data_IF_057670457891
#
_entry.id   IF_057670457891
#
_cell.length_a   1.000
_cell.length_b   1.000
_cell.length_c   1.000
_cell.angle_alpha   90.00
_cell.angle_beta   90.00
_cell.angle_gamma   90.00
#
_symmetry.space_group_name_H-M   'P 1'
#
loop_
_entity.id
_entity.type
_entity.pdbx_description
1 polymer ?
#
# COMPACT_ATOMS: atom_id res chain seq x y z
N UNK A 1 2.92 2.43 11.18
CA UNK A 1 2.28 1.97 10.13
C UNK A 1 1.83 0.57 9.90
N UNK A 2 2.50 -0.10 9.87
CA UNK A 2 1.92 -1.54 9.80
C UNK A 2 1.16 -2.16 10.48
N UNK A 3 1.89 -2.31 11.98
CA UNK A 3 0.80 -2.96 12.57
C UNK A 3 -0.54 -2.26 12.64
N UNK A 4 -0.54 -1.21 12.88
CA UNK A 4 -1.73 -0.66 12.75
C UNK A 4 -2.92 -0.68 11.43
N UNK A 5 -2.05 -1.23 10.12
CA UNK A 5 -2.55 -1.44 8.92
C UNK A 5 -2.94 -3.17 8.95
N UNK A 6 -2.54 -3.66 9.24
CA UNK A 6 -2.55 -4.97 9.74
C UNK A 6 -3.73 -5.57 10.89
N UNK A 7 -3.85 -4.41 11.95
CA UNK A 7 -5.18 -5.00 12.92
C UNK A 7 -6.60 -4.64 12.04
N UNK A 8 -6.73 -3.45 11.47
CA UNK A 8 -7.48 -2.63 10.52
C UNK A 8 -7.81 -3.85 9.63
N UNK A 9 -6.90 -4.07 8.63
CA UNK A 9 -7.38 -5.43 7.53
C UNK A 9 -8.03 -6.48 7.88
N UNK A 10 -7.04 -6.88 9.50
CA UNK A 10 -7.85 -8.19 10.06
C UNK A 10 -9.23 -7.86 10.63
N UNK A 11 -9.67 -6.58 10.59
CA UNK A 11 -11.04 -6.55 11.26
C UNK A 11 -12.02 -5.92 10.41
N UNK A 12 -11.32 -5.51 9.05
CA UNK A 12 -12.66 -5.07 8.44
C UNK A 12 -12.93 -6.83 7.54
N UNK A 13 -12.55 -8.13 7.85
CA UNK A 13 -12.61 -9.01 7.28
C UNK A 13 -14.00 -9.82 7.66
N UNK A 14 -14.68 -9.11 8.71
CA UNK A 14 -15.76 -9.92 9.62
C UNK A 14 -16.89 -9.32 8.61
N UNK A 15 -16.77 -7.86 8.41
CA UNK A 15 -17.82 -6.87 7.60
C UNK A 15 -17.47 -6.13 6.56
N UNK A 16 -16.79 -6.81 5.43
CA UNK A 16 -16.25 -6.22 3.88
C UNK A 16 -16.91 -6.68 3.51
N UNK A 17 -17.40 -5.59 2.04
CA UNK A 17 -18.56 -5.92 1.25
C UNK A 17 -18.17 -6.09 -0.04
N UNK A 18 -18.86 -6.29 -0.87
CA UNK A 18 -18.22 -6.33 -2.33
C UNK A 18 -18.03 -5.34 -3.32
N UNK A 19 -18.89 -4.42 -2.62
CA UNK A 19 -18.59 -2.52 -3.08
C UNK A 19 -16.48 -2.27 -2.98
N UNK A 20 -16.34 -2.30 -1.45
CA UNK A 20 -15.46 -2.23 -0.73
C UNK A 20 -14.08 -2.76 -1.38
N UNK A 21 -14.57 -4.03 -1.68
CA UNK A 21 -13.58 -5.14 -2.46
C UNK A 21 -13.03 -4.54 -3.94
N UNK A 22 -14.41 -3.92 -4.50
CA UNK A 22 -13.92 -3.57 -5.92
C UNK A 22 -13.60 -2.35 -5.95
N UNK A 23 -13.75 -1.66 -4.92
CA UNK A 23 -12.84 -0.62 -4.91
C UNK A 23 -11.46 -0.16 -4.82
N UNK A 24 -11.68 -1.28 -3.92
CA UNK A 24 -9.85 -1.88 -3.85
C UNK A 24 -9.22 -2.96 -4.74
N UNK A 25 -9.71 -3.17 -5.78
CA UNK A 25 -9.58 -3.62 -7.39
C UNK A 25 -9.31 -2.70 -8.61
N UNK A 26 -10.41 -1.58 -8.16
CA UNK A 26 -10.37 -0.39 -9.00
C UNK A 26 -8.91 0.66 -9.02
N UNK A 27 -8.57 0.49 -7.26
CA UNK A 27 -6.72 1.12 -7.18
C UNK A 27 -5.64 0.33 -7.65
N UNK A 28 -6.08 -1.20 -7.56
CA UNK A 28 -4.96 -1.52 -8.03
C UNK A 28 -4.55 -1.85 -9.43
N UNK A 29 -5.52 -1.58 -10.54
CA UNK A 29 -5.76 -0.96 -11.44
C UNK A 29 -5.41 0.03 -11.80
N UNK A 30 -5.12 0.87 -11.33
CA UNK A 30 -5.32 2.58 -11.14
C UNK A 30 -3.86 2.60 -10.95
N UNK A 31 -3.09 1.70 -9.82
CA UNK A 31 -1.82 1.59 -9.37
C UNK A 31 -1.00 1.00 -10.96
N UNK A 32 -1.36 0.11 -11.39
CA UNK A 32 -0.81 -0.72 -12.77
C UNK A 32 -0.63 0.22 -13.76
N UNK A 33 -1.77 0.88 -14.20
CA UNK A 33 -2.17 1.55 -15.32
C UNK A 33 -0.94 2.76 -14.81
N UNK A 34 -0.55 3.52 -13.94
CA UNK A 34 0.51 4.39 -13.25
C UNK A 34 1.24 4.06 -13.57
N UNK A 35 2.11 2.44 -13.37
CA UNK A 35 3.47 1.86 -13.14
C UNK A 35 3.57 1.66 -15.06
N UNK A 36 2.73 1.53 -16.04
CA UNK A 36 3.12 1.07 -16.89
C UNK A 36 3.22 2.44 -17.86
N UNK A 37 2.61 3.26 -17.43
CA UNK A 37 2.60 5.04 -18.30
C UNK A 37 3.47 5.26 -17.57
N UNK A 38 4.56 5.29 -16.34
CA UNK A 38 5.70 5.66 -15.95
C UNK A 38 5.27 7.14 -14.96
N UNK A 39 3.86 6.83 -14.64
CA UNK A 39 3.53 8.32 -13.96
C UNK A 39 3.60 8.07 -12.52
N UNK A 40 4.52 8.19 -11.75
CA UNK A 40 5.18 8.03 -10.44
C UNK A 40 4.25 9.02 -9.12
N UNK A 41 3.71 10.22 -9.89
CA UNK A 41 2.75 10.84 -8.67
C UNK A 41 1.12 10.36 -8.63
N UNK A 42 0.53 9.82 -10.31
CA UNK A 42 -0.42 8.54 -9.84
C UNK A 42 0.15 6.75 -9.33
N UNK A 43 1.03 6.73 -9.39
CA UNK A 43 1.32 5.70 -9.17
C UNK A 43 1.37 5.72 -7.00
N UNK A 44 1.93 6.75 -6.12
CA UNK A 44 2.01 7.05 -4.91
C UNK A 44 0.52 7.29 -4.79
N UNK A 45 -0.34 8.05 -5.44
CA UNK A 45 -1.78 8.42 -5.36
C UNK A 45 -2.20 6.88 -5.44
N UNK A 46 -2.36 6.05 -6.04
CA UNK A 46 -3.38 5.04 -6.60
C UNK A 46 -2.60 4.35 -5.09
N UNK A 47 -1.63 3.90 -4.85
CA UNK A 47 -1.10 3.16 -3.30
C UNK A 47 -1.95 3.70 -1.90
N UNK A 48 -1.65 4.90 -1.99
CA UNK A 48 -2.17 5.73 -0.94
C UNK A 48 -4.20 5.42 -0.39
N UNK A 49 -4.64 5.55 -1.74
CA UNK A 49 -6.17 5.56 -1.99
C UNK A 49 -6.34 4.32 -1.66
N UNK A 50 -5.43 3.00 -2.13
CA UNK A 50 -5.95 1.60 -1.28
C UNK A 50 -5.66 1.44 0.08
N UNK A 51 -4.29 1.57 0.18
CA UNK A 51 -4.56 1.98 2.16
C UNK A 51 -5.41 3.08 2.61
N UNK A 52 -6.01 3.93 2.34
CA UNK A 52 -6.97 4.39 2.99
C UNK A 52 -8.28 3.79 2.57
N UNK A 53 -8.60 2.73 1.99
CA UNK A 53 -9.70 2.26 1.80
C UNK A 53 -9.70 0.98 3.06
N UNK A 54 -8.93 0.44 3.30
CA UNK A 54 -8.53 -0.47 4.37
C UNK A 54 -8.81 0.38 5.73
N UNK A 55 -8.31 1.55 6.37
CA UNK A 55 -8.50 1.96 7.15
C UNK A 55 -9.46 2.62 7.63
N UNK A 56 -10.13 3.52 6.49
CA UNK A 56 -11.64 4.08 6.36
C UNK A 56 -12.61 3.06 6.21
N UNK A 57 -12.41 1.96 5.89
CA UNK A 57 -13.34 0.14 6.08
C UNK A 57 -13.46 0.18 7.77
N UNK A 58 -12.83 0.31 8.17
CA UNK A 58 -12.45 -0.10 9.72
C UNK A 58 -13.24 0.68 10.73
N UNK A 59 -13.85 0.53 12.01
CA UNK A 59 -15.18 0.81 12.29
C UNK A 59 -14.54 1.40 13.67
N UNK A 60 -13.18 0.95 13.97
CA UNK A 60 -12.76 0.98 15.15
C UNK A 60 -11.60 3.03 14.65
N UNK A 61 -12.53 3.52 15.20
CA UNK A 61 -12.53 4.93 15.42
C UNK A 61 -10.83 5.14 16.07
N UNK A 62 -10.19 4.55 16.82
CA UNK A 62 -8.87 4.80 17.30
C UNK A 62 -7.92 4.00 16.33
N UNK A 63 -8.39 3.28 15.79
CA UNK A 63 -7.11 2.86 14.46
C UNK A 63 -6.83 3.73 13.08
N UNK A 64 -8.45 4.23 13.17
CA UNK A 64 -8.12 5.60 11.93
C UNK A 64 -7.55 6.68 12.48
N UNK A 65 -7.65 6.84 13.78
CA UNK A 65 -6.98 8.56 14.39
C UNK A 65 -5.43 7.89 14.37
N UNK A 66 -5.18 6.76 14.60
CA UNK A 66 -3.67 6.23 15.12
C UNK A 66 -3.07 6.26 13.72
N UNK A 67 -3.61 5.89 12.95
CA UNK A 67 -3.39 6.02 11.26
C UNK A 67 -2.98 6.93 11.02
N UNK A 68 -3.99 8.02 10.67
CA UNK A 68 -3.95 9.35 10.24
C UNK A 68 -2.88 10.13 11.16
N UNK A 69 -2.38 10.03 12.17
CA UNK A 69 -1.11 10.51 13.06
C UNK A 69 0.15 10.41 12.68
N UNK A 70 0.13 9.05 11.69
CA UNK A 70 1.73 8.40 11.34
C UNK A 70 1.18 8.27 9.72
N UNK A 71 0.73 8.76 8.64
CA UNK A 71 0.17 8.45 7.65
C UNK A 71 1.10 9.41 6.62
N UNK A 72 1.18 11.19 7.32
CA UNK A 72 1.95 11.78 6.52
C UNK A 72 3.43 11.41 6.46
N UNK A 73 3.95 11.37 7.21
CA UNK A 73 5.12 11.19 7.49
C UNK A 73 6.05 9.50 6.89
N UNK A 74 4.95 8.21 6.83
CA UNK A 74 4.69 6.83 5.98
C UNK A 74 5.22 7.88 4.37
N UNK A 75 4.12 8.47 3.89
CA UNK A 75 3.97 8.83 2.89
C UNK A 75 5.11 9.32 2.27
N UNK A 76 5.48 10.51 2.82
CA UNK A 76 6.80 11.02 2.39
C UNK A 76 7.89 10.25 2.02
N UNK A 77 8.51 9.36 3.22
CA UNK A 77 9.18 7.99 3.26
C UNK A 77 9.39 7.52 1.97
N UNK A 78 8.06 7.30 1.39
CA UNK A 78 7.47 6.66 0.27
C UNK A 78 7.88 7.57 -1.12
N UNK A 79 7.21 8.42 -0.81
CA UNK A 79 7.79 9.42 -2.03
C UNK A 79 8.80 9.69 -2.25
N UNK A 80 10.00 10.05 -1.48
CA UNK A 80 10.65 9.88 -1.11
C UNK A 80 12.02 9.03 -1.58
N UNK A 81 11.77 7.66 -1.39
CA UNK A 81 12.23 6.35 -1.87
C UNK A 81 11.76 6.29 -3.59
N UNK A 82 10.61 6.69 -4.32
CA UNK A 82 10.16 6.28 -5.26
C UNK A 82 10.81 6.80 -6.45
N UNK A 83 11.09 8.44 -5.73
CA UNK A 83 12.36 9.54 -6.55
C UNK A 83 13.28 8.75 -6.45
N UNK A 84 13.74 8.45 -5.15
CA UNK A 84 15.20 8.18 -5.83
C UNK A 84 15.32 6.68 -6.55
N UNK A 85 14.30 6.28 -6.03
CA UNK A 85 14.38 4.73 -7.26
C UNK A 85 14.03 5.19 -9.12
N UNK A 86 13.47 5.82 -9.06
CA UNK A 86 13.45 5.93 -10.29
C UNK A 86 14.13 7.19 -10.94
N UNK A 87 14.60 8.00 -10.05
CA UNK A 87 15.80 9.18 -11.02
C UNK A 87 17.36 7.96 -11.31
N UNK A 88 17.63 6.98 -10.34
CA UNK A 88 18.58 6.04 -10.18
C UNK A 88 18.87 4.71 -11.16
N UNK A 89 17.72 4.61 -11.51
CA UNK A 89 17.77 3.54 -12.61
C UNK A 89 16.94 3.48 -13.20
N UNK A 90 16.71 3.07 -14.68
CA UNK A 90 16.18 2.75 -15.72
C UNK A 90 15.34 1.36 -15.76
N UNK A 91 15.96 0.51 -14.68
CA UNK A 91 15.21 -0.71 -14.55
C UNK A 91 14.25 -0.65 -13.06
N UNK A 92 13.82 -0.35 -12.75
CA UNK A 92 12.74 -0.28 -11.57
C UNK A 92 11.71 -1.34 -11.71
N UNK A 93 11.29 -1.67 -12.93
CA UNK A 93 9.79 -2.20 -13.20
C UNK A 93 10.03 -3.28 -12.37
N UNK A 94 10.94 -4.41 -11.78
CA UNK A 94 10.62 -5.79 -11.57
C UNK A 94 10.38 -5.14 -9.80
N UNK A 95 10.77 -3.88 -9.12
CA UNK A 95 10.20 -3.22 -7.95
C UNK A 95 8.84 -3.26 -8.03
N UNK A 96 8.04 -2.53 -9.07
CA UNK A 96 6.85 -2.26 -9.71
C UNK A 96 5.99 -3.40 -9.43
N UNK A 97 6.44 -4.02 -10.56
CA UNK A 97 5.86 -5.65 -10.72
C UNK A 97 5.62 -6.35 -9.83
N UNK A 98 6.25 -6.20 -8.33
CA UNK A 98 6.60 -6.96 -7.53
C UNK A 98 5.02 -6.13 -6.72
N UNK A 99 5.21 -5.23 -6.50
CA UNK A 99 3.95 -3.90 -6.09
C UNK A 99 2.55 -4.78 -6.12
N UNK A 100 2.57 -4.38 -7.55
CA UNK A 100 1.22 -4.76 -8.55
C UNK A 100 0.74 -6.36 -8.24
N UNK A 101 1.97 -6.86 -8.26
CA UNK A 101 0.93 -8.69 -8.51
C UNK A 101 0.89 -8.58 -6.50
N UNK A 102 1.20 -7.75 -5.28
CA UNK A 102 0.90 -8.11 -4.28
C UNK A 102 -0.64 -7.31 -4.10
N UNK A 103 -1.06 -5.86 -4.90
CA UNK A 103 -2.32 -5.16 -4.39
C UNK A 103 -3.27 -6.20 -5.26
N UNK A 104 -3.48 -6.86 -6.15
CA UNK A 104 -3.78 -8.45 -6.48
C UNK A 104 -4.26 -9.06 -5.45
N UNK A 105 -3.12 -9.61 -5.33
CA UNK A 105 -2.86 -10.42 -3.81
C UNK A 105 -4.07 -10.09 -2.73
N UNK A 106 -3.43 -8.69 -2.55
CA UNK A 106 -4.92 -8.45 -1.52
C UNK A 106 -6.10 -8.15 -1.63
N UNK A 107 -6.32 -7.69 -2.74
CA UNK A 107 -7.49 -7.76 -3.51
C UNK A 107 -8.62 -9.66 -3.09
N UNK A 108 -7.70 -10.19 -4.03
CA UNK A 108 -7.86 -12.10 -3.81
C UNK A 108 -7.96 -12.18 -2.19
N UNK A 109 -7.43 -11.52 -1.65
CA UNK A 109 -7.43 -12.11 -0.25
C UNK A 109 -8.67 -11.08 0.35
N UNK A 110 -8.68 -9.98 0.22
CA UNK A 110 -10.19 -9.43 1.09
C UNK A 110 -11.34 -10.39 0.74
N UNK A 111 -11.45 -10.78 -0.14
CA UNK A 111 -12.34 -11.53 -0.97
C UNK A 111 -12.87 -12.77 -0.75
N UNK A 112 -11.65 -12.96 -0.20
CA UNK A 112 -11.18 -14.53 0.81
C UNK A 112 -12.47 -14.66 1.80
N UNK A 113 -11.91 -12.90 2.66
CA UNK A 113 -12.26 -12.44 4.10
C UNK A 113 -11.52 -13.43 5.49
N UNK A 114 -10.31 -14.07 4.70
CA UNK A 114 -9.65 -14.67 6.13
C UNK A 114 -8.82 -13.64 6.47
N UNK A 115 -8.65 -13.95 8.05
CA UNK A 115 -7.88 -12.27 8.43
C UNK A 115 -6.69 -12.55 8.42
N UNK A 116 -6.00 -13.90 8.85
CA UNK A 116 -5.01 -14.43 9.07
C UNK A 116 -4.05 -14.24 7.38
N UNK A 117 -4.79 -14.58 6.59
CA UNK A 117 -3.99 -14.58 5.06
C UNK A 117 -4.25 -12.95 4.34
N UNK A 118 -5.77 -12.57 4.81
CA UNK A 118 -5.03 -10.34 4.53
C UNK A 118 -3.85 -10.23 5.22
N UNK A 119 -3.70 -10.44 6.55
CA UNK A 119 -2.65 -10.01 7.18
C UNK A 119 -1.45 -10.44 6.85
N UNK A 120 -1.19 -11.68 6.34
CA UNK A 120 0.02 -12.57 5.90
C UNK A 120 0.84 -11.53 4.40
N UNK A 121 -0.64 -11.27 3.43
CA UNK A 121 -0.23 -10.60 2.87
C UNK A 121 0.09 -9.13 2.54
N UNK A 122 -0.78 -8.47 3.71
CA UNK A 122 -0.41 -7.04 3.59
C UNK A 122 0.74 -6.91 4.14
N UNK A 123 1.28 -7.71 5.01
CA UNK A 123 2.69 -7.52 5.85
C UNK A 123 3.95 -7.75 4.59
N UNK A 124 3.77 -8.71 3.71
CA UNK A 124 4.71 -8.65 2.78
C UNK A 124 4.84 -7.30 1.94
N UNK A 125 3.28 -6.92 1.32
CA UNK A 125 3.88 -6.08 0.68
C UNK A 125 4.16 -4.35 1.64
N UNK A 126 3.68 -3.99 2.79
CA UNK A 126 4.11 -3.21 3.77
C UNK A 126 5.76 -3.62 3.94
N UNK A 127 6.27 -4.74 3.54
CA UNK A 127 8.06 -5.21 3.89
C UNK A 127 8.83 -4.56 2.65
N UNK A 128 7.87 -4.96 1.37
CA UNK A 128 8.46 -4.22 0.28
C UNK A 128 8.59 -2.76 0.04
N UNK A 129 7.45 -2.00 0.46
CA UNK A 129 7.02 -0.72 0.57
C UNK A 129 8.65 0.00 1.31
N UNK A 130 8.67 -0.73 2.52
CA UNK A 130 9.98 -0.39 3.53
C UNK A 130 11.19 -0.68 2.56
N UNK A 131 11.63 -1.71 1.89
CA UNK A 131 12.37 -1.56 1.02
C UNK A 131 13.03 -0.30 0.49
N UNK A 132 12.19 -0.17 -0.58
CA UNK A 132 12.26 1.32 -1.19
C UNK A 132 12.57 2.21 -0.57
N UNK A 133 12.34 2.56 0.63
CA UNK A 133 12.77 3.86 1.97
C UNK A 133 14.32 3.49 2.55
N UNK A 134 14.69 1.93 2.34
CA UNK A 134 15.68 1.55 2.90
C UNK A 134 16.97 1.09 1.48
N UNK A 135 17.17 1.81 0.38
CA UNK A 135 17.84 1.67 -0.50
C UNK A 135 19.45 2.79 -0.27
N UNK A 136 20.25 1.70 -0.40
CA UNK A 136 21.49 2.55 -0.57
C UNK A 136 21.33 4.43 -1.06
N UNK A 137 21.47 5.03 -0.30
CA UNK A 137 21.29 6.65 -0.60
C UNK A 137 19.70 7.49 -0.73
N UNK A 138 19.43 7.00 0.70
CA UNK A 138 18.02 7.23 0.93
C UNK A 138 18.76 8.04 2.02
N UNK A 139 19.49 7.86 2.68
CA UNK A 139 19.94 8.40 3.89
C UNK A 139 19.86 9.89 3.66
N UNK A 140 19.28 10.75 4.01
CA UNK A 140 18.67 11.91 4.53
C UNK A 140 19.95 12.40 5.58
N UNK A 141 20.89 12.88 4.80
CA UNK A 141 21.37 13.74 5.19
C UNK A 141 20.89 14.78 6.02
N UNK A 142 20.39 14.74 7.06
CA UNK A 142 19.48 16.56 7.86
C UNK A 142 20.54 17.12 7.68
#
# INVERSE_FOLDING_TARGET
>A
RQTIEIEAARSICEYITADIVDAMEQCAKDFRSAVENRNYLATLDADKHFHYLIIDSCRNAFIRTMYKSVAGISERYLAYGTIVLTTRSDDNYPFFASAINQHFMLVHAFRSAIPDHVAHILELHLDTATKVCSYPGSELKI
#
